data_IF_745539394988
#
_entry.id   IF_745539394988
#
_cell.length_a   1.000
_cell.length_b   1.000
_cell.length_c   1.000
_cell.angle_alpha   90.00
_cell.angle_beta   90.00
_cell.angle_gamma   90.00
#
_symmetry.space_group_name_H-M   'P 1'
#
loop_
_entity.id
_entity.type
_entity.pdbx_description
1 polymer ?
#
# COMPACT_ATOMS: atom_id res chain seq x y z
N UNK A 1 54.55 -43.82 -28.45
CA UNK A 1 53.96 -43.51 -27.43
C UNK A 1 52.95 -43.46 -27.84
N UNK A 2 51.27 -44.31 -27.82
CA UNK A 2 50.53 -44.52 -28.78
C UNK A 2 49.59 -42.76 -28.02
N UNK A 3 49.08 -42.91 -29.53
CA UNK A 3 48.04 -41.10 -29.64
C UNK A 3 46.86 -41.26 -28.18
N UNK A 4 46.27 -42.42 -28.37
CA UNK A 4 45.42 -42.89 -27.56
C UNK A 4 45.82 -42.96 -26.29
N UNK A 5 47.34 -42.78 -25.44
CA UNK A 5 47.56 -42.65 -24.10
C UNK A 5 48.19 -41.43 -24.01
N UNK A 6 48.30 -40.23 -24.98
CA UNK A 6 48.52 -38.63 -24.64
C UNK A 6 46.65 -38.10 -24.31
N UNK A 7 46.07 -38.57 -25.13
CA UNK A 7 44.47 -38.20 -25.09
C UNK A 7 43.86 -38.86 -23.57
N UNK A 8 44.49 -40.02 -22.76
CA UNK A 8 43.95 -40.31 -21.90
C UNK A 8 44.90 -39.60 -20.25
N UNK A 9 45.81 -39.38 -20.43
CA UNK A 9 46.58 -38.52 -19.23
C UNK A 9 45.82 -36.90 -19.67
N UNK A 10 45.81 -36.10 -20.71
CA UNK A 10 45.17 -35.15 -21.12
C UNK A 10 43.64 -34.56 -20.17
N UNK A 11 43.04 -35.83 -20.79
CA UNK A 11 42.00 -36.11 -19.83
C UNK A 11 41.95 -35.75 -18.24
N UNK A 12 42.59 -36.61 -17.81
CA UNK A 12 42.66 -37.16 -16.60
C UNK A 12 44.10 -35.60 -15.97
N UNK A 13 44.05 -34.65 -16.40
CA UNK A 13 45.25 -33.63 -16.66
C UNK A 13 44.03 -32.49 -15.90
N UNK A 14 43.14 -32.45 -16.88
CA UNK A 14 41.68 -31.74 -16.58
C UNK A 14 41.15 -31.93 -15.74
N UNK A 15 40.69 -32.80 -15.94
CA UNK A 15 39.68 -33.49 -14.68
C UNK A 15 40.03 -33.22 -13.16
N UNK A 16 41.76 -33.43 -12.44
CA UNK A 16 42.23 -33.42 -11.31
C UNK A 16 42.36 -31.35 -11.39
N UNK A 17 43.12 -30.66 -12.55
CA UNK A 17 42.49 -29.47 -11.86
C UNK A 17 41.29 -28.35 -12.04
N UNK A 18 40.33 -28.87 -12.25
CA UNK A 18 39.23 -28.88 -11.88
C UNK A 18 38.90 -29.31 -10.71
N UNK A 19 38.81 -30.48 -10.11
CA UNK A 19 38.44 -30.98 -8.66
C UNK A 19 39.38 -29.80 -7.76
N UNK A 20 41.13 -29.69 -7.86
CA UNK A 20 41.76 -28.71 -7.52
C UNK A 20 40.76 -27.37 -7.36
N UNK A 21 40.01 -26.53 -8.19
CA UNK A 21 39.78 -25.32 -8.53
C UNK A 21 38.44 -25.58 -7.60
N UNK A 22 37.60 -26.71 -7.93
CA UNK A 22 35.55 -26.80 -6.95
C UNK A 22 36.52 -26.72 -4.99
N UNK A 23 37.40 -27.33 -4.84
CA UNK A 23 37.62 -28.01 -3.75
C UNK A 23 38.32 -26.59 -2.85
N UNK A 24 39.25 -25.83 -3.65
CA UNK A 24 39.99 -24.72 -3.04
C UNK A 24 38.85 -23.15 -3.24
N UNK A 25 37.60 -23.18 -4.20
CA UNK A 25 36.28 -22.42 -3.98
C UNK A 25 36.02 -22.66 -3.14
N UNK A 26 35.52 -23.88 -2.51
CA UNK A 26 34.76 -24.69 -1.37
C UNK A 26 35.24 -23.86 -0.10
N UNK A 27 36.94 -24.27 -0.06
CA UNK A 27 37.26 -23.63 1.68
C UNK A 27 37.24 -22.02 1.42
N UNK A 28 37.87 -21.52 0.61
CA UNK A 28 37.62 -19.78 0.24
C UNK A 28 36.23 -19.28 0.60
N UNK A 29 35.07 -19.99 -0.05
CA UNK A 29 33.82 -19.82 0.41
C UNK A 29 33.15 -19.67 2.08
N UNK A 30 34.00 -20.86 2.31
CA UNK A 30 33.87 -20.86 3.95
C UNK A 30 34.58 -20.15 4.70
N UNK A 31 35.62 -19.84 4.78
CA UNK A 31 36.20 -19.06 5.25
C UNK A 31 35.99 -17.71 5.48
N UNK A 32 35.45 -17.20 4.20
CA UNK A 32 34.70 -15.62 4.21
C UNK A 32 33.30 -15.54 4.52
N UNK A 33 32.41 -16.70 4.49
CA UNK A 33 31.29 -16.84 5.13
C UNK A 33 31.77 -16.71 6.39
N UNK A 34 32.37 -16.96 7.20
CA UNK A 34 32.62 -17.11 8.67
C UNK A 34 32.81 -15.65 9.07
N UNK A 35 33.95 -15.15 8.40
CA UNK A 35 34.37 -13.75 8.63
C UNK A 35 33.39 -12.52 8.52
N UNK A 36 32.71 -12.28 7.16
CA UNK A 36 31.48 -11.23 7.18
C UNK A 36 30.38 -11.68 7.64
N UNK A 37 30.10 -12.84 8.28
CA UNK A 37 28.93 -12.96 8.96
C UNK A 37 28.91 -13.95 10.04
N UNK A 38 29.22 -13.38 11.23
CA UNK A 38 29.73 -13.85 12.47
C UNK A 38 27.76 -13.95 13.04
N UNK A 39 27.79 -15.45 13.10
CA UNK A 39 26.13 -16.26 13.43
C UNK A 39 25.44 -15.51 14.60
N UNK A 40 26.25 -15.11 15.40
CA UNK A 40 26.00 -14.53 17.07
C UNK A 40 25.39 -13.37 16.71
N UNK A 41 26.29 -12.13 15.97
CA UNK A 41 25.51 -10.91 15.59
C UNK A 41 23.97 -10.69 14.92
N UNK A 42 24.11 -11.72 14.40
CA UNK A 42 22.78 -11.62 13.34
C UNK A 42 21.80 -12.40 13.93
N UNK A 43 21.59 -13.20 14.89
CA UNK A 43 20.84 -13.63 15.37
C UNK A 43 20.21 -12.64 16.88
N UNK A 44 21.19 -11.85 17.53
CA UNK A 44 20.79 -10.45 18.47
C UNK A 44 19.82 -9.42 17.66
N UNK A 45 20.49 -9.14 16.03
CA UNK A 45 20.39 -8.25 15.55
C UNK A 45 18.73 -8.70 14.72
N UNK A 46 18.31 -9.91 14.37
CA UNK A 46 17.16 -10.22 14.13
C UNK A 46 16.14 -10.15 15.49
N UNK A 47 16.44 -10.83 16.67
CA UNK A 47 15.59 -10.41 17.91
C UNK A 47 15.31 -9.29 18.22
N UNK A 48 15.91 -8.37 18.40
CA UNK A 48 16.09 -7.02 18.19
C UNK A 48 14.75 -6.61 17.44
N UNK A 49 14.99 -6.98 16.21
CA UNK A 49 14.06 -6.26 15.16
C UNK A 49 12.99 -6.91 14.98
N UNK A 50 12.48 -7.91 15.37
CA UNK A 50 11.59 -8.63 15.55
C UNK A 50 10.45 -7.90 16.84
N UNK A 51 11.56 -7.81 18.02
CA UNK A 51 10.89 -7.05 19.44
C UNK A 51 10.50 -5.92 18.89
N UNK A 52 11.42 -5.10 17.89
CA UNK A 52 10.93 -3.15 17.63
C UNK A 52 9.45 -3.68 16.59
N UNK A 53 9.62 -4.56 15.66
CA UNK A 53 8.23 -4.13 15.13
C UNK A 53 6.67 -4.93 15.69
N UNK A 54 6.97 -5.92 16.77
CA UNK A 54 5.63 -5.91 17.55
C UNK A 54 5.22 -4.75 18.56
N UNK A 55 6.68 -4.49 19.01
CA UNK A 55 5.84 -3.26 19.59
C UNK A 55 5.42 -1.49 18.75
N UNK A 56 5.84 -1.45 17.29
CA UNK A 56 5.43 -0.61 16.49
C UNK A 56 4.16 -0.70 16.01
N UNK A 57 3.70 -2.30 15.97
CA UNK A 57 2.78 -2.75 15.77
C UNK A 57 1.12 -2.55 16.56
N UNK A 58 1.79 -3.19 17.78
CA UNK A 58 0.91 -2.59 19.03
C UNK A 58 0.94 -0.67 19.19
N UNK A 59 1.58 -0.41 19.08
CA UNK A 59 0.95 1.17 18.80
C UNK A 59 0.20 1.86 18.08
N UNK A 60 0.61 1.37 16.57
CA UNK A 60 -0.25 1.48 15.65
C UNK A 60 -1.39 1.02 15.47
N UNK A 61 -1.72 -0.30 16.32
CA UNK A 61 -3.38 -0.56 16.61
C UNK A 61 -3.46 0.69 17.89
N UNK A 62 -3.23 0.97 18.58
CA UNK A 62 -3.49 1.79 19.55
C UNK A 62 -3.91 3.30 19.53
N UNK A 63 -3.30 3.60 18.77
CA UNK A 63 -3.46 4.83 17.64
C UNK A 63 -4.69 4.94 16.80
N UNK A 64 -4.93 3.59 16.19
CA UNK A 64 -6.22 3.42 15.13
C UNK A 64 -7.75 3.64 16.51
N UNK A 65 -7.01 2.83 17.64
CA UNK A 65 -8.28 2.13 18.45
C UNK A 65 -8.48 4.29 19.25
N UNK A 66 -7.69 4.93 19.42
CA UNK A 66 -8.23 6.50 20.01
C UNK A 66 -8.33 6.98 19.02
N UNK A 67 -7.87 7.18 17.31
CA UNK A 67 -8.55 7.77 16.72
C UNK A 67 -10.34 7.48 16.24
N UNK A 68 -10.59 6.17 16.42
CA UNK A 68 -12.20 5.86 16.90
C UNK A 68 -12.98 6.98 17.90
N UNK A 69 -12.15 6.48 19.26
CA UNK A 69 -12.78 6.82 20.16
C UNK A 69 -13.03 8.28 19.84
N UNK A 70 -11.75 9.09 19.46
CA UNK A 70 -12.39 10.41 19.08
C UNK A 70 -13.29 10.98 18.40
N UNK A 71 -13.65 10.35 17.09
CA UNK A 71 -14.28 10.13 16.35
C UNK A 71 -15.69 10.33 17.00
N UNK A 72 -15.99 9.13 17.50
CA UNK A 72 -17.47 8.51 18.32
C UNK A 72 -17.48 9.94 19.13
N UNK A 73 -16.64 10.32 19.76
CA UNK A 73 -17.22 11.19 20.64
C UNK A 73 -17.39 12.43 20.21
N UNK A 74 -16.87 12.73 19.26
CA UNK A 74 -17.34 13.93 18.02
C UNK A 74 -18.99 13.53 17.69
N UNK A 75 -18.79 12.54 17.26
CA UNK A 75 -20.34 12.44 16.95
C UNK A 75 -21.72 12.28 17.68
N UNK A 76 -20.99 12.06 19.04
CA UNK A 76 -22.01 12.17 20.02
C UNK A 76 -22.31 13.80 20.40
N UNK A 77 -21.73 14.64 20.08
CA UNK A 77 -21.80 15.88 20.59
C UNK A 77 -22.42 16.67 18.88
N UNK A 78 -22.57 16.21 17.60
CA UNK A 78 -22.89 16.49 16.68
C UNK A 78 -24.63 16.51 16.76
N UNK A 79 -25.21 17.26 17.43
CA UNK A 79 -26.97 17.88 17.10
C UNK A 79 -26.87 17.74 15.98
N UNK A 80 -27.70 16.51 15.38
CA UNK A 80 -28.23 16.84 14.20
C UNK A 80 -29.27 17.56 13.85
N UNK A 81 -28.76 18.70 12.87
CA UNK A 81 -29.57 20.01 12.61
C UNK A 81 -30.55 19.04 11.58
N UNK A 82 -31.61 18.71 12.11
CA UNK A 82 -32.66 18.92 10.92
C UNK A 82 -33.34 19.81 10.37
N UNK A 83 -32.56 20.55 9.80
CA UNK A 83 -33.17 21.01 8.40
C UNK A 83 -33.86 20.52 7.84
N UNK A 84 -35.09 20.09 7.88
CA UNK A 84 -35.96 19.77 6.79
C UNK A 84 -35.69 20.70 5.46
N UNK A 85 -34.51 20.40 4.58
CA UNK A 85 -34.44 20.95 3.52
C UNK A 85 -35.28 20.26 2.38
N UNK A 86 -36.49 21.00 2.20
CA UNK A 86 -37.31 20.58 1.48
C UNK A 86 -36.87 21.16 -0.37
N UNK A 87 -36.51 20.32 -0.79
CA UNK A 87 -36.36 20.94 -2.29
C UNK A 87 -37.14 21.76 -2.93
N UNK A 88 -37.08 22.90 -3.26
CA UNK A 88 -38.40 23.84 -3.59
C UNK A 88 -38.39 24.07 -4.93
N UNK A 89 -37.54 24.01 -5.19
CA UNK A 89 -37.05 23.85 -7.01
C UNK A 89 -35.36 23.36 -7.35
N UNK A 90 -35.45 22.82 -8.95
CA UNK A 90 -34.25 22.78 -9.11
C UNK A 90 -33.97 23.78 -10.57
N UNK A 91 -33.47 24.91 -10.35
CA UNK A 91 -32.97 26.05 -11.24
C UNK A 91 -32.35 25.56 -12.53
N UNK A 92 -32.90 26.22 -13.62
CA UNK A 92 -31.86 25.91 -14.70
C UNK A 92 -30.79 26.44 -14.99
N UNK A 93 -29.67 25.65 -14.92
CA UNK A 93 -27.79 26.46 -15.42
C UNK A 93 -28.15 27.29 -16.21
N UNK A 94 -27.44 28.34 -15.60
CA UNK A 94 -27.45 29.78 -16.08
C UNK A 94 -25.89 29.95 -16.55
N UNK A 95 -25.46 29.64 -17.94
CA UNK A 95 -23.91 29.72 -18.45
C UNK A 95 -23.51 28.25 -18.92
N UNK A 96 -22.34 28.95 -19.67
CA UNK A 96 -21.96 27.54 -20.24
C UNK A 96 -20.95 26.76 -19.73
N UNK A 97 -20.52 27.43 -18.15
CA UNK A 97 -19.38 27.03 -17.56
C UNK A 97 -20.72 25.51 -16.20
N UNK A 98 -21.62 26.27 -15.70
CA UNK A 98 -22.51 25.85 -15.03
C UNK A 98 -23.21 24.28 -15.92
N UNK A 99 -23.88 24.94 -17.16
CA UNK A 99 -23.79 23.80 -17.93
C UNK A 99 -23.56 22.90 -17.98
N UNK A 100 -21.84 22.98 -18.40
CA UNK A 100 -20.91 21.78 -18.52
C UNK A 100 -20.93 21.04 -17.11
N UNK A 101 -20.86 21.78 -15.93
CA UNK A 101 -20.83 21.27 -14.74
C UNK A 101 -22.20 20.32 -14.48
N UNK A 102 -23.96 20.99 -14.57
CA UNK A 102 -24.79 20.26 -14.30
C UNK A 102 -24.90 18.82 -15.21
N UNK A 103 -24.48 19.25 -16.40
CA UNK A 103 -24.87 18.33 -17.44
C UNK A 103 -23.51 16.99 -17.62
N UNK A 104 -22.35 17.02 -17.96
CA UNK A 104 -21.31 16.51 -18.02
C UNK A 104 -20.73 15.76 -16.81
N UNK A 105 -21.53 16.38 -15.83
CA UNK A 105 -20.94 15.51 -14.19
C UNK A 105 -21.60 14.26 -13.89
N UNK A 106 -21.23 13.03 -13.47
CA UNK A 106 -21.89 11.79 -12.15
C UNK A 106 -22.08 12.96 -11.09
N UNK A 107 -21.83 13.80 -10.96
CA UNK A 107 -21.90 14.96 -9.59
C UNK A 107 -22.31 15.14 -8.86
N UNK A 108 -24.16 15.51 -10.19
CA UNK A 108 -25.32 15.90 -10.01
C UNK A 108 -25.93 14.94 -9.53
N UNK A 109 -25.92 13.53 -10.27
CA UNK A 109 -26.33 12.35 -9.99
C UNK A 109 -26.42 11.99 -9.00
N UNK A 110 -24.35 11.66 -8.46
CA UNK A 110 -24.44 11.06 -7.19
C UNK A 110 -24.95 11.92 -6.07
N UNK A 111 -25.37 13.35 -6.07
CA UNK A 111 -25.63 14.35 -5.28
C UNK A 111 -27.11 14.25 -5.01
N UNK A 112 -27.58 14.11 -5.97
CA UNK A 112 -29.21 13.81 -5.70
C UNK A 112 -29.18 12.69 -4.99
N UNK A 113 -28.77 11.60 -5.64
CA UNK A 113 -28.73 10.46 -4.60
C UNK A 113 -28.43 10.36 -3.50
N UNK A 114 -27.40 11.18 -3.43
CA UNK A 114 -27.17 11.01 -1.40
C UNK A 114 -27.79 12.07 -0.89
N UNK A 115 -28.81 12.95 -1.35
CA UNK A 115 -29.57 13.90 -0.77
C UNK A 115 -30.70 13.29 -0.47
N UNK A 116 -31.08 12.29 -1.33
CA UNK A 116 -32.55 11.28 -1.52
C UNK A 116 -32.33 10.35 -0.22
N UNK A 117 -30.84 9.88 -0.29
CA UNK A 117 -30.75 8.69 0.84
C UNK A 117 -30.64 9.37 2.59
N UNK A 118 -29.75 10.64 2.40
CA UNK A 118 -29.41 10.85 3.51
C UNK A 118 -29.63 12.50 3.83
N UNK A 119 -30.08 13.07 3.14
CA UNK A 119 -30.49 14.79 3.08
C UNK A 119 -31.50 14.81 4.73
N UNK A 120 -32.19 14.10 5.07
CA UNK A 120 -32.72 14.23 6.10
C UNK A 120 -31.95 14.32 7.63
N UNK A 121 -30.44 14.03 7.37
CA UNK A 121 -29.58 13.36 8.62
C UNK A 121 -28.49 14.18 8.25
N UNK A 122 -27.96 14.68 7.02
CA UNK A 122 -26.87 15.39 7.01
C UNK A 122 -26.75 16.74 6.16
N UNK A 123 -26.29 17.71 6.80
CA UNK A 123 -26.62 18.94 6.08
C UNK A 123 -25.93 19.11 4.39
N UNK A 124 -25.99 19.94 3.71
CA UNK A 124 -26.20 19.82 2.19
C UNK A 124 -24.43 20.08 2.07
N UNK A 125 -23.29 21.13 2.57
CA UNK A 125 -21.89 20.74 2.58
C UNK A 125 -21.42 19.55 3.35
N UNK A 126 -21.77 18.59 3.71
CA UNK A 126 -21.24 17.09 4.04
C UNK A 126 -21.57 16.42 2.89
N UNK A 127 -22.87 16.41 2.20
CA UNK A 127 -23.06 15.90 1.49
C UNK A 127 -22.40 16.13 -0.45
N UNK A 128 -22.14 17.37 -0.38
CA UNK A 128 -21.30 18.37 -1.29
C UNK A 128 -19.68 17.54 -1.33
N UNK A 129 -19.47 17.91 -0.23
CA UNK A 129 -17.97 17.07 0.03
C UNK A 129 -17.76 15.58 -0.18
N UNK A 130 -18.88 14.99 0.32
CA UNK A 130 -18.97 13.22 -0.27
C UNK A 130 -18.85 13.20 -1.53
N UNK A 131 -19.77 14.10 -2.33
CA UNK A 131 -19.92 13.65 -3.39
C UNK A 131 -18.89 13.74 -4.38
N UNK A 132 -18.49 15.02 -4.07
CA UNK A 132 -17.21 15.51 -4.36
C UNK A 132 -16.05 14.43 -4.46
N UNK A 133 -15.69 13.67 -3.11
CA UNK A 133 -14.96 12.66 -2.94
C UNK A 133 -14.82 11.66 -3.71
N UNK A 134 -16.58 10.79 -3.89
CA UNK A 134 -16.73 10.15 -5.08
C UNK A 134 -16.40 10.06 -6.33
N UNK A 135 -16.76 11.53 -6.95
CA UNK A 135 -16.71 11.41 -8.22
C UNK A 135 -14.82 11.52 -9.00
N UNK A 136 -14.28 12.38 -7.61
CA UNK A 136 -12.80 12.17 -8.05
C UNK A 136 -12.13 10.83 -7.75
N UNK A 137 -12.50 9.91 -7.22
CA UNK A 137 -11.92 8.19 -7.01
C UNK A 137 -11.75 7.62 -7.79
N UNK A 138 -12.59 7.77 -9.00
CA UNK A 138 -13.03 6.85 -9.89
C UNK A 138 -11.95 7.46 -10.65
N UNK A 139 -10.65 8.25 -11.18
CA UNK A 139 -9.82 9.27 -12.42
C UNK A 139 -8.29 8.69 -11.74
N UNK A 140 -8.11 8.27 -10.61
CA UNK A 140 -6.97 8.35 -10.01
C UNK A 140 -5.92 6.62 -10.37
N UNK A 141 -6.73 5.70 -11.16
CA UNK A 141 -6.02 4.19 -11.61
C UNK A 141 -5.97 3.78 -13.28
N UNK A 142 -6.23 4.98 -14.30
CA UNK A 142 -5.33 5.11 -15.57
C UNK A 142 -4.42 5.71 -15.67
N UNK A 143 -3.30 5.47 -14.87
CA UNK A 143 -1.93 5.47 -15.27
C UNK A 143 -1.18 4.16 -16.31
N UNK A 144 -1.05 4.92 -17.77
CA UNK A 144 0.08 3.93 -18.25
C UNK A 144 1.24 4.10 -17.79
#
# INVERSE_FOLDING_TARGET
MSFKKFLTYSIILLFTTILLFLFSRKIYRNKVRKILFPKKVFKEELEKNKKYNELYQKNKLKELIRRQEILHKKQKDVQVYKEASKIIDIVKPVGKWTKMIIIGSDLIQHFTQLINKNGKQKGFWELFIKTQVLTRGKHKGKGR
#
